data_IF_102256437326
#
_entry.id   IF_102256437326
#
_cell.length_a   1.000
_cell.length_b   1.000
_cell.length_c   1.000
_cell.angle_alpha   90.00
_cell.angle_beta   90.00
_cell.angle_gamma   90.00
#
_symmetry.space_group_name_H-M   'P 1'
#
loop_
_entity.id
_entity.type
_entity.pdbx_description
1 polymer ?
#
# COMPACT_ATOMS: atom_id res chain seq x y z
N UNK A 1 -4.95 17.85 21.31
CA UNK A 1 -5.02 17.13 20.74
C UNK A 1 -6.20 16.13 20.63
N UNK A 2 -7.18 16.04 19.68
CA UNK A 2 -8.28 14.69 20.30
C UNK A 2 -8.22 13.55 19.31
N UNK A 3 -8.50 12.49 20.22
CA UNK A 3 -8.28 11.33 19.65
C UNK A 3 -9.80 11.04 19.47
N UNK A 4 -10.26 10.21 17.47
CA UNK A 4 -11.53 9.84 17.80
C UNK A 4 -11.49 8.63 17.07
N UNK A 5 -12.03 8.18 18.42
CA UNK A 5 -12.32 6.41 18.50
C UNK A 5 -13.12 5.96 17.83
N UNK A 6 -12.95 4.89 16.93
CA UNK A 6 -14.08 3.67 16.14
C UNK A 6 -14.18 2.60 16.55
N UNK A 7 -12.99 2.12 17.62
CA UNK A 7 -13.36 0.64 18.17
C UNK A 7 -12.03 0.05 17.51
N UNK A 8 -12.48 -1.02 17.20
CA UNK A 8 -11.29 -2.38 16.63
C UNK A 8 -10.61 -3.05 17.88
N UNK A 9 -9.49 -3.99 17.40
CA UNK A 9 -8.87 -4.29 18.65
C UNK A 9 -8.05 -3.73 19.14
N UNK A 10 -7.94 -2.66 19.21
CA UNK A 10 -7.27 -1.43 20.50
C UNK A 10 -7.60 -1.44 21.32
N UNK A 11 -9.55 -1.43 21.25
CA UNK A 11 -10.13 -1.40 21.62
C UNK A 11 -10.86 -2.84 22.39
N UNK A 12 -9.95 -3.70 22.39
CA UNK A 12 -10.72 -5.09 22.11
C UNK A 12 -10.51 -5.47 23.44
N UNK A 13 -11.62 -6.37 23.44
CA UNK A 13 -11.40 -7.48 24.80
C UNK A 13 -11.20 -9.22 24.33
N UNK A 14 -10.04 -9.41 25.23
CA UNK A 14 -10.10 -11.16 24.23
C UNK A 14 -10.71 -11.93 25.33
N UNK A 15 -10.63 -13.12 25.32
CA UNK A 15 -11.11 -14.32 26.27
C UNK A 15 -10.07 -14.51 27.46
N UNK A 16 -9.09 -14.53 27.20
CA UNK A 16 -7.91 -14.82 28.13
C UNK A 16 -6.20 -13.72 27.73
N UNK A 17 -5.12 -13.83 28.47
CA UNK A 17 -4.29 -12.86 28.69
C UNK A 17 -3.06 -13.58 27.23
N UNK A 18 -3.25 -14.60 27.35
CA UNK A 18 -2.73 -15.79 26.54
C UNK A 18 -2.89 -15.37 24.87
N UNK A 19 -4.24 -15.52 24.95
CA UNK A 19 -4.75 -15.13 23.49
C UNK A 19 -5.37 -14.10 22.86
N UNK A 20 -4.66 -13.72 21.43
CA UNK A 20 -5.18 -12.61 20.87
C UNK A 20 -5.86 -12.68 19.25
N UNK A 21 -6.49 -14.16 18.99
CA UNK A 21 -6.93 -14.65 18.00
C UNK A 21 -8.45 -14.72 18.31
N UNK A 22 -8.81 -14.81 19.69
CA UNK A 22 -10.43 -15.00 20.56
C UNK A 22 -10.78 -13.72 21.27
N UNK A 23 -11.08 -12.93 20.73
CA UNK A 23 -11.53 -11.61 21.11
C UNK A 23 -12.70 -11.11 20.70
N UNK A 24 -13.05 -9.85 21.25
CA UNK A 24 -14.62 -8.75 20.64
C UNK A 24 -13.85 -7.68 20.42
N UNK A 25 -13.51 -7.02 18.87
CA UNK A 25 -13.28 -5.65 18.40
C UNK A 25 -14.41 -4.78 19.46
N UNK A 26 -13.83 -3.70 19.46
CA UNK A 26 -14.74 -2.17 20.14
C UNK A 26 -15.36 -2.43 21.14
N UNK A 27 -14.74 -3.11 22.72
CA UNK A 27 -15.39 -3.12 23.86
C UNK A 27 -15.28 -2.30 24.73
N UNK A 28 -14.10 -2.05 24.89
CA UNK A 28 -13.47 -0.81 25.78
C UNK A 28 -13.65 0.37 25.61
N UNK A 29 -14.39 1.39 25.93
CA UNK A 29 -14.50 2.70 25.70
C UNK A 29 -12.69 3.67 25.21
N UNK A 30 -12.39 4.62 24.74
CA UNK A 30 -11.02 4.98 24.17
C UNK A 30 -10.33 5.72 25.54
N UNK A 31 -11.64 6.47 26.10
CA UNK A 31 -10.94 7.44 27.61
C UNK A 31 -10.26 6.63 28.23
N UNK A 32 -10.44 5.29 28.63
CA UNK A 32 -9.86 4.41 29.55
C UNK A 32 -8.53 4.56 29.27
N UNK A 33 -8.48 4.34 27.73
CA UNK A 33 -6.47 3.74 27.57
C UNK A 33 -5.98 5.08 27.63
N UNK A 34 -6.58 6.54 27.04
CA UNK A 34 -5.65 7.93 27.24
C UNK A 34 -5.79 7.76 28.53
N UNK A 35 -6.27 7.14 29.58
CA UNK A 35 -5.93 7.43 31.03
C UNK A 35 -4.96 6.38 31.70
N UNK A 36 -4.53 4.89 31.01
CA UNK A 36 -3.70 4.41 30.75
C UNK A 36 -2.30 5.06 30.49
N UNK A 37 -2.72 5.58 29.62
CA UNK A 37 -1.32 6.32 29.35
C UNK A 37 -0.89 7.99 30.00
N UNK A 38 -1.72 7.98 30.99
CA UNK A 38 -1.20 9.18 32.03
C UNK A 38 -0.40 8.62 33.16
N UNK A 39 0.77 9.34 33.62
CA UNK A 39 0.91 10.72 33.31
C UNK A 39 1.63 11.24 31.85
N UNK A 40 2.13 10.15 31.14
CA UNK A 40 3.48 9.93 30.19
C UNK A 40 2.99 11.04 28.80
N UNK A 41 1.56 10.85 28.47
CA UNK A 41 1.04 12.08 27.51
C UNK A 41 0.84 12.92 27.89
N UNK A 42 0.71 13.33 28.93
CA UNK A 42 0.22 14.50 29.63
C UNK A 42 1.76 15.85 29.47
N UNK A 43 2.86 15.19 29.18
CA UNK A 43 4.33 15.75 28.98
C UNK A 43 4.55 16.06 27.71
N UNK A 44 3.66 16.08 26.65
CA UNK A 44 3.52 16.53 25.62
C UNK A 44 2.65 16.79 24.34
N UNK A 45 1.47 16.21 25.27
CA UNK A 45 -0.24 16.46 24.56
C UNK A 45 -1.34 16.54 25.55
N UNK A 46 -2.11 17.37 25.60
CA UNK A 46 -3.44 17.76 25.95
C UNK A 46 -4.13 16.85 24.66
N UNK A 47 -5.48 15.71 25.82
CA UNK A 47 -5.56 14.78 24.95
C UNK A 47 -7.21 14.72 25.42
N UNK A 48 -7.90 15.30 24.36
CA UNK A 48 -9.59 14.81 24.54
C UNK A 48 -9.91 13.75 23.87
N UNK A 49 -10.98 12.94 24.21
CA UNK A 49 -11.40 11.69 23.45
C UNK A 49 -13.02 11.81 22.75
N UNK A 50 -12.56 11.77 21.80
CA UNK A 50 -14.10 11.78 20.96
C UNK A 50 -14.55 10.17 20.25
N UNK A 51 -15.31 9.65 21.64
CA UNK A 51 -15.78 8.44 21.08
C UNK A 51 -17.17 8.30 19.54
N UNK A 52 -16.31 8.14 18.77
CA UNK A 52 -17.08 8.36 17.31
C UNK A 52 -18.05 6.90 16.97
N UNK A 53 -17.24 5.63 17.81
CA UNK A 53 -18.17 4.53 17.72
C UNK A 53 -16.81 3.32 18.62
N UNK A 54 -17.81 2.29 18.20
CA UNK A 54 -16.82 1.18 19.06
C UNK A 54 -17.21 -0.04 18.17
N UNK A 55 -16.82 -0.21 17.66
CA UNK A 55 -16.95 -1.70 16.48
C UNK A 55 -15.52 -2.24 15.65
N UNK A 56 -15.77 -3.06 15.09
CA UNK A 56 -14.77 -3.49 14.05
C UNK A 56 -14.53 -3.07 12.79
N UNK A 57 -13.75 -3.14 12.38
CA UNK A 57 -13.65 -1.91 11.13
C UNK A 57 -14.04 -2.42 9.93
N UNK A 58 -14.54 -3.43 9.43
CA UNK A 58 -14.93 -4.16 8.71
C UNK A 58 -17.01 -3.54 8.61
N UNK A 59 -16.97 -3.39 9.90
CA UNK A 59 -18.56 -2.92 9.66
C UNK A 59 -18.91 -1.34 9.39
N UNK A 60 -17.97 -0.31 9.27
CA UNK A 60 -18.55 0.74 8.93
C UNK A 60 -19.16 1.28 7.72
N UNK A 61 -19.92 1.71 7.47
CA UNK A 61 -20.46 1.82 5.76
C UNK A 61 -19.97 3.57 5.67
N UNK A 62 -20.43 3.87 4.18
CA UNK A 62 -19.78 5.15 3.63
C UNK A 62 -20.44 6.54 4.11
N UNK A 63 -22.04 6.28 4.42
CA UNK A 63 -22.41 7.18 5.34
C UNK A 63 -21.44 7.29 6.59
N UNK A 64 -20.88 6.46 7.18
CA UNK A 64 -20.49 6.51 8.83
C UNK A 64 -18.72 6.97 8.33
N UNK A 65 -18.29 6.89 7.26
CA UNK A 65 -16.62 7.44 6.43
C UNK A 65 -17.32 8.46 6.11
N UNK A 66 -18.12 9.63 5.81
CA UNK A 66 -18.48 10.58 5.76
C UNK A 66 -18.61 11.64 6.86
N UNK A 67 -19.64 11.06 8.00
CA UNK A 67 -19.83 10.87 9.27
C UNK A 67 -18.19 11.57 10.16
N UNK A 68 -18.22 10.41 10.09
CA UNK A 68 -15.83 10.46 10.54
C UNK A 68 -15.59 11.27 9.76
N UNK A 69 -15.20 11.67 8.55
CA UNK A 69 -14.38 13.19 8.04
C UNK A 69 -14.59 14.53 8.93
N UNK A 70 -16.27 14.39 8.89
CA UNK A 70 -16.75 15.74 9.44
C UNK A 70 -16.68 15.80 10.86
N UNK A 71 -16.43 14.77 11.91
CA UNK A 71 -16.19 14.94 13.21
C UNK A 71 -14.72 15.29 13.27
N UNK A 72 -13.59 14.31 12.32
CA UNK A 72 -12.49 14.47 12.22
C UNK A 72 -11.88 16.13 12.03
N UNK A 73 -12.84 17.05 11.27
CA UNK A 73 -12.42 18.37 10.87
C UNK A 73 -12.94 19.28 11.66
N UNK A 74 -13.98 18.61 12.49
CA UNK A 74 -14.69 19.63 13.72
C UNK A 74 -13.40 19.55 14.60
N UNK A 75 -13.32 18.56 15.00
CA UNK A 75 -11.94 18.59 16.04
C UNK A 75 -10.88 19.27 15.57
N UNK A 76 -10.45 19.72 14.26
CA UNK A 76 -9.29 19.91 13.91
C UNK A 76 -9.68 21.55 13.76
N UNK A 77 -10.66 22.24 14.08
CA UNK A 77 -11.04 23.57 14.23
C UNK A 77 -10.18 23.95 15.65
N UNK A 78 -10.34 23.42 16.26
CA UNK A 78 -9.61 23.54 17.74
C UNK A 78 -8.68 23.05 18.35
N UNK A 79 -8.16 21.63 17.99
CA UNK A 79 -6.95 20.74 18.07
C UNK A 79 -5.91 21.31 17.50
N UNK A 80 -4.71 20.83 17.75
CA UNK A 80 -3.65 20.95 16.57
C UNK A 80 -3.31 19.68 16.00
N UNK A 81 -4.35 18.83 15.90
CA UNK A 81 -4.08 17.33 15.16
C UNK A 81 -4.49 16.54 15.83
N UNK A 82 -5.26 15.56 15.02
CA UNK A 82 -6.19 14.26 15.15
C UNK A 82 -5.44 12.96 15.28
N UNK A 83 -5.62 11.95 16.36
CA UNK A 83 -5.97 10.82 16.06
C UNK A 83 -7.17 9.81 15.87
N UNK A 84 -7.02 9.01 15.28
CA UNK A 84 -8.03 8.30 14.35
C UNK A 84 -7.66 7.04 14.77
N UNK A 85 -8.12 6.06 15.99
CA UNK A 85 -8.08 4.76 16.46
C UNK A 85 -9.38 4.29 15.44
N UNK A 86 -8.65 3.13 14.98
CA UNK A 86 -9.93 1.70 14.14
C UNK A 86 -9.29 0.24 14.23
N UNK A 87 -9.85 -0.66 13.88
CA UNK A 87 -9.70 -1.97 13.32
C UNK A 87 -8.53 -2.36 12.28
N UNK A 88 -7.48 -2.83 12.71
CA UNK A 88 -6.65 -3.21 11.42
C UNK A 88 -6.88 -3.73 9.96
N UNK A 89 -7.85 -4.43 10.04
CA UNK A 89 -8.65 -4.97 8.57
C UNK A 89 -8.77 -4.37 7.56
N UNK A 90 -9.32 -2.93 7.70
CA UNK A 90 -9.84 -2.00 6.99
C UNK A 90 -9.10 -0.48 7.05
N UNK A 91 -8.14 -0.67 7.95
CA UNK A 91 -7.58 0.63 8.26
C UNK A 91 -6.59 1.55 6.89
N UNK A 92 -6.45 0.79 6.13
CA UNK A 92 -6.19 1.25 5.14
C UNK A 92 -6.88 1.67 4.29
N UNK A 93 -8.12 1.74 4.62
CA UNK A 93 -9.21 2.42 3.82
C UNK A 93 -9.59 3.54 4.10
N UNK A 94 -9.61 3.23 6.12
CA UNK A 94 -9.82 4.76 6.39
C UNK A 94 -9.48 5.97 6.42
N UNK A 95 -7.83 5.58 5.96
CA UNK A 95 -6.65 6.37 5.82
C UNK A 95 -6.51 7.11 5.13
N UNK A 96 -6.88 6.11 3.77
CA UNK A 96 -7.11 6.38 2.43
C UNK A 96 -8.63 7.75 1.93
N UNK A 97 -9.33 6.98 2.55
CA UNK A 97 -10.46 8.23 2.18
C UNK A 97 -10.32 8.98 3.39
N UNK A 98 -9.87 9.57 4.80
CA UNK A 98 -9.44 10.44 5.35
C UNK A 98 -8.51 11.70 4.88
N UNK A 99 -7.59 10.82 3.88
CA UNK A 99 -6.65 11.52 2.77
C UNK A 99 -7.17 12.32 1.71
N UNK A 100 -8.53 11.93 1.43
CA UNK A 100 -9.04 12.28 -0.16
C UNK A 100 -9.70 13.51 0.70
N UNK A 101 -10.36 12.95 2.16
CA UNK A 101 -11.45 14.13 2.22
C UNK A 101 -11.33 15.14 3.29
N UNK A 102 -10.58 15.39 3.99
CA UNK A 102 -10.56 15.77 5.55
C UNK A 102 -10.05 17.26 4.98
N UNK A 103 -10.12 18.30 4.39
CA UNK A 103 -10.00 19.57 4.48
C UNK A 103 -9.26 20.81 5.24
N UNK A 104 -8.21 19.92 5.80
CA UNK A 104 -7.30 20.48 7.09
C UNK A 104 -5.93 20.15 6.89
N UNK A 105 -4.96 21.19 6.91
CA UNK A 105 -3.12 20.77 6.77
C UNK A 105 -2.81 20.08 7.95
N UNK A 106 -3.75 20.32 9.33
CA UNK A 106 -3.40 20.11 10.67
C UNK A 106 -2.88 18.59 10.27
N UNK A 107 -2.00 17.72 11.27
CA UNK A 107 -1.92 16.34 11.74
C UNK A 107 -3.03 15.53 10.98
N UNK A 108 -3.34 14.37 10.79
CA UNK A 108 -4.40 13.74 11.17
C UNK A 108 -3.61 12.60 11.20
N UNK A 109 -3.47 11.51 12.13
CA UNK A 109 -2.83 10.11 12.20
C UNK A 109 -3.79 8.86 12.49
N UNK A 110 -3.81 7.83 11.44
CA UNK A 110 -4.63 7.05 11.77
C UNK A 110 -3.83 5.90 12.42
N UNK A 111 -4.42 5.47 13.69
CA UNK A 111 -3.61 3.50 14.11
C UNK A 111 -4.74 2.69 15.28
N UNK A 112 -4.14 1.87 15.50
CA UNK A 112 -4.88 0.76 15.66
C UNK A 112 -3.89 -0.25 16.67
N UNK A 113 -4.15 -1.82 17.20
CA UNK A 113 -3.87 -2.41 17.10
C UNK A 113 -4.03 -4.26 16.41
N UNK A 114 -2.79 -4.89 16.45
CA UNK A 114 -2.99 -5.80 15.55
C UNK A 114 -3.21 -6.96 16.58
N UNK A 115 -3.38 -7.06 18.32
CA UNK A 115 -3.39 -7.48 19.58
C UNK A 115 -4.22 -6.82 20.70
N UNK A 116 -5.55 -7.37 21.09
CA UNK A 116 -6.77 -7.04 22.01
C UNK A 116 -5.50 -6.20 22.64
N UNK A 117 -6.54 -5.36 23.63
CA UNK A 117 -5.95 -4.61 24.66
C UNK A 117 -5.60 -5.03 25.87
N UNK A 118 -6.70 -5.92 26.38
CA UNK A 118 -7.38 -6.89 27.74
C UNK A 118 -8.22 -7.87 27.64
N UNK A 119 -8.30 -8.70 28.89
CA UNK A 119 -9.02 -9.34 28.66
C UNK A 119 -9.79 -9.43 30.02
N UNK A 120 -10.06 -8.76 30.97
CA UNK A 120 -10.37 -8.10 32.34
C UNK A 120 -12.23 -7.76 32.07
N UNK A 121 -12.74 -7.27 33.09
CA UNK A 121 -13.40 -6.72 33.18
C UNK A 121 -13.46 -5.29 33.11
N UNK A 122 -12.43 -4.58 33.46
CA UNK A 122 -11.68 -3.21 33.08
C UNK A 122 -10.45 -3.59 32.36
N UNK A 123 -9.82 -2.86 31.57
CA UNK A 123 -8.48 -3.20 30.72
C UNK A 123 -7.30 -3.05 31.39
N UNK A 124 -7.17 -2.48 32.36
CA UNK A 124 -6.37 -2.11 33.14
C UNK A 124 -5.60 -3.04 34.35
N UNK A 125 -6.74 -4.23 34.38
CA UNK A 125 -6.55 -5.49 35.18
C UNK A 125 -5.81 -6.71 34.64
N UNK A 126 -5.78 -7.25 33.75
CA UNK A 126 -5.50 -7.58 32.96
C UNK A 126 -5.37 -8.09 30.95
N UNK A 127 -4.46 -7.11 30.89
CA UNK A 127 -3.53 -6.84 29.89
C UNK A 127 -3.37 -7.82 28.87
N UNK A 128 -3.21 -8.43 28.12
CA UNK A 128 -3.04 -9.18 26.49
C UNK A 128 -1.52 -9.46 26.51
N UNK A 129 -0.85 -10.28 26.81
CA UNK A 129 0.40 -10.38 26.47
C UNK A 129 0.91 -9.97 25.23
N UNK A 130 2.09 -8.88 25.36
CA UNK A 130 2.62 -8.15 24.28
C UNK A 130 1.47 -7.57 23.48
N UNK A 131 0.39 -6.84 24.16
CA UNK A 131 -0.71 -5.94 23.49
C UNK A 131 0.38 -5.06 22.52
N UNK A 132 0.02 -4.53 21.70
CA UNK A 132 0.47 -3.25 21.19
C UNK A 132 0.07 -1.75 21.17
N UNK A 133 -1.88 -1.82 21.31
CA UNK A 133 -2.03 -1.07 21.12
C UNK A 133 -1.78 0.44 22.19
N UNK A 134 -1.61 0.17 23.76
CA UNK A 134 -0.92 1.22 24.38
C UNK A 134 0.14 1.99 23.48
N UNK A 135 1.29 1.50 23.04
CA UNK A 135 2.39 2.10 22.63
C UNK A 135 2.16 2.56 21.05
N UNK A 136 1.42 1.79 20.29
CA UNK A 136 1.18 2.42 18.84
C UNK A 136 -0.02 3.90 19.29
N UNK A 137 -1.17 3.71 20.56
CA UNK A 137 -1.69 5.23 20.75
C UNK A 137 -0.42 6.03 21.20
N UNK A 138 0.31 6.13 22.08
CA UNK A 138 0.92 6.98 22.44
C UNK A 138 1.90 7.49 21.85
N UNK A 139 2.64 6.63 20.69
CA UNK A 139 3.41 7.12 19.80
C UNK A 139 2.76 7.83 18.30
N UNK A 140 1.63 7.78 17.84
CA UNK A 140 0.35 8.35 17.44
C UNK A 140 0.12 9.68 17.97
N UNK A 141 0.00 9.79 19.08
CA UNK A 141 -0.29 11.28 19.52
C UNK A 141 1.18 11.47 19.33
N UNK A 142 1.96 10.95 20.08
CA UNK A 142 3.19 12.34 19.79
C UNK A 142 3.47 12.45 18.48
N UNK A 143 3.60 11.69 17.43
CA UNK A 143 3.58 11.80 16.05
C UNK A 143 2.37 13.06 15.39
N UNK A 144 1.29 13.26 15.78
CA UNK A 144 0.11 13.89 15.69
C UNK A 144 0.78 15.49 16.38
N UNK A 145 1.04 15.54 17.30
CA UNK A 145 1.58 16.83 17.93
C UNK A 145 2.78 17.07 17.79
N UNK A 146 3.84 16.41 17.44
CA UNK A 146 5.31 16.90 16.80
C UNK A 146 4.99 17.71 15.74
N UNK A 147 4.00 17.61 14.90
CA UNK A 147 3.56 18.52 13.82
C UNK A 147 4.23 18.25 12.34
N UNK A 148 5.21 17.21 12.62
CA UNK A 148 6.58 17.04 11.55
C UNK A 148 5.52 16.53 10.53
N UNK A 149 3.74 15.76 10.53
CA UNK A 149 3.40 15.60 9.14
C UNK A 149 2.92 16.90 8.88
N UNK A 150 2.44 18.03 9.32
CA UNK A 150 1.70 19.05 8.76
C UNK A 150 1.98 19.22 7.36
N UNK A 151 0.60 18.77 6.48
CA UNK A 151 0.29 19.27 4.99
C UNK A 151 0.82 17.87 4.58
N UNK A 152 0.93 16.68 5.24
CA UNK A 152 1.03 15.30 4.43
C UNK A 152 -0.30 14.68 4.05
N UNK A 153 -1.36 15.11 4.57
CA UNK A 153 -2.59 14.32 4.30
C UNK A 153 -2.75 13.14 5.84
N UNK A 154 -3.73 12.34 5.50
CA UNK A 154 -3.38 11.59 6.91
C UNK A 154 -2.21 10.54 6.56
N UNK A 155 -2.04 10.24 7.55
CA UNK A 155 -0.63 9.48 7.80
C UNK A 155 -1.38 7.92 8.40
N UNK A 156 -0.42 6.52 8.04
CA UNK A 156 -1.12 5.69 9.40
C UNK A 156 0.31 5.63 10.12
N UNK A 157 0.09 5.38 11.22
CA UNK A 157 1.19 5.01 11.95
C UNK A 157 0.76 3.48 12.88
N UNK A 158 1.22 3.25 13.10
CA UNK A 158 1.97 1.67 13.66
C UNK A 158 3.26 0.67 13.61
N UNK A 159 3.44 0.11 14.68
CA UNK A 159 4.70 -0.38 14.94
C UNK A 159 5.39 0.86 14.86
N UNK A 160 5.88 1.69 15.40
CA UNK A 160 6.44 2.69 15.77
C UNK A 160 7.00 3.42 14.04
N UNK A 161 6.34 2.67 12.94
CA UNK A 161 6.45 2.74 11.59
C UNK A 161 5.71 4.18 11.28
N UNK A 162 5.70 5.21 10.32
CA UNK A 162 5.01 6.12 9.98
C UNK A 162 4.45 6.03 8.27
N UNK A 163 3.61 5.45 7.82
CA UNK A 163 3.54 5.57 6.14
C UNK A 163 1.96 6.52 5.52
N UNK A 164 2.59 6.94 4.08
CA UNK A 164 1.80 7.96 3.49
C UNK A 164 0.33 6.72 3.56
N UNK A 165 -1.25 7.45 4.02
CA UNK A 165 -2.49 6.19 3.86
C UNK A 165 -2.74 6.29 2.20
N UNK A 166 -2.09 7.14 1.09
CA UNK A 166 -2.36 6.41 0.26
C UNK A 166 -1.37 4.86 -0.32
N UNK A 167 -0.35 5.15 0.44
CA UNK A 167 0.63 3.97 -0.35
C UNK A 167 0.37 2.73 0.77
N UNK A 168 0.68 2.72 2.07
CA UNK A 168 0.48 1.49 2.99
C UNK A 168 -0.41 0.83 2.68
N UNK A 169 0.05 -0.82 3.46
CA UNK A 169 -1.20 -1.89 3.15
C UNK A 169 -0.79 -3.06 4.18
N UNK A 170 -2.27 -3.35 4.58
CA UNK A 170 -1.93 -4.81 5.35
C UNK A 170 -2.01 -6.09 4.88
N UNK A 171 -0.13 -6.17 5.34
CA UNK A 171 0.69 -7.09 4.33
C UNK A 171 0.53 -8.86 5.38
N UNK A 172 0.32 -8.91 6.39
CA UNK A 172 0.22 -9.83 7.15
C UNK A 172 -1.00 -10.39 7.58
N UNK A 173 -1.88 -11.07 8.23
CA UNK A 173 -3.29 -10.96 8.86
C UNK A 173 -2.75 -11.17 10.55
N UNK A 174 -1.63 -11.56 10.95
CA UNK A 174 -1.47 -11.63 12.70
C UNK A 174 -0.22 -10.57 13.07
N UNK A 175 0.72 -10.51 12.44
CA UNK A 175 1.85 -9.94 12.89
C UNK A 175 1.70 -8.50 12.92
N UNK A 176 2.51 -7.63 13.84
CA UNK A 176 2.42 -6.21 14.37
C UNK A 176 2.95 -5.58 13.51
N UNK A 177 4.40 -6.08 12.51
CA UNK A 177 4.88 -5.03 11.56
C UNK A 177 4.42 -5.81 10.02
N UNK A 178 2.96 -5.63 9.94
CA UNK A 178 2.10 -5.91 9.32
C UNK A 178 1.96 -4.21 7.97
N UNK A 179 1.95 -3.21 8.05
CA UNK A 179 1.57 -2.70 7.22
C UNK A 179 2.85 -2.14 7.09
N UNK A 180 2.92 -2.21 5.31
CA UNK A 180 3.89 -1.55 4.40
C UNK A 180 3.61 -0.49 3.19
N UNK A 181 4.45 -0.10 3.12
CA UNK A 181 4.27 1.00 1.64
C UNK A 181 4.85 -0.13 0.45
N UNK A 182 5.25 -0.84 0.65
CA UNK A 182 6.27 -1.46 -0.74
C UNK A 182 7.32 -1.25 -1.43
N UNK A 183 7.06 -0.72 -2.45
CA UNK A 183 8.06 0.10 -3.54
C UNK A 183 8.54 2.08 -3.33
N UNK A 184 7.33 2.15 -2.26
CA UNK A 184 7.80 4.02 -1.93
C UNK A 184 8.47 4.18 -0.26
N UNK A 185 8.19 2.98 0.47
CA UNK A 185 8.90 3.02 1.45
C UNK A 185 8.08 3.70 2.94
N UNK A 186 8.49 3.81 4.05
CA UNK A 186 7.86 3.98 5.07
C UNK A 186 8.31 5.52 4.93
N UNK A 187 7.63 6.70 5.46
CA UNK A 187 7.77 7.97 5.67
C UNK A 187 9.11 8.03 6.43
N UNK A 188 8.48 7.65 7.45
CA UNK A 188 9.91 7.75 8.77
C UNK A 188 9.20 7.02 9.93
N UNK A 189 9.99 6.84 11.07
CA UNK A 189 9.34 6.03 12.52
C UNK A 189 9.77 6.47 13.59
N UNK A 190 8.93 6.22 14.50
CA UNK A 190 9.17 6.87 16.04
C UNK A 190 10.34 5.58 16.88
N UNK A 191 11.37 6.39 16.94
CA UNK A 191 12.29 5.89 18.42
C UNK A 191 12.14 6.05 19.65
N UNK A 192 11.77 5.82 20.73
CA UNK A 192 11.39 6.33 21.93
C UNK A 192 10.86 7.62 21.93
N UNK A 193 11.14 8.91 22.12
CA UNK A 193 10.98 10.38 21.67
C UNK A 193 10.64 10.57 20.87
N UNK A 194 11.59 10.17 19.68
CA UNK A 194 12.04 10.74 18.31
C UNK A 194 11.56 10.49 17.28
N UNK A 195 10.92 11.53 17.03
CA UNK A 195 10.09 11.70 15.37
C UNK A 195 10.88 11.87 14.84
N UNK A 196 11.26 10.89 13.51
CA UNK A 196 12.34 10.88 12.47
C UNK A 196 11.56 10.70 11.17
N UNK A 197 11.30 11.67 10.23
CA UNK A 197 10.80 11.90 9.14
C UNK A 197 11.55 12.12 8.18
N UNK A 198 11.97 11.05 6.61
CA UNK A 198 12.67 11.17 5.95
C UNK A 198 12.57 11.12 4.33
N UNK A 199 10.74 11.19 4.56
CA UNK A 199 10.60 11.01 3.16
C UNK A 199 8.92 11.71 3.61
N UNK A 200 8.09 12.27 2.51
CA UNK A 200 7.05 13.01 1.85
C UNK A 200 6.51 12.51 1.26
N UNK A 201 4.91 12.23 1.10
CA UNK A 201 4.09 12.81 0.08
C UNK A 201 4.37 13.61 -1.02
N UNK A 202 3.93 13.47 -1.93
CA UNK A 202 4.14 14.61 -3.49
C UNK A 202 3.26 15.54 -2.90
N UNK A 203 2.22 15.50 -2.49
CA UNK A 203 1.20 16.33 -2.12
C UNK A 203 1.91 17.75 -1.35
N UNK A 204 3.11 16.78 -0.55
CA UNK A 204 3.39 18.38 0.34
C UNK A 204 4.27 19.72 -0.79
N UNK A 205 4.26 19.26 -1.85
CA UNK A 205 4.68 20.03 -2.73
C UNK A 205 2.99 21.26 -3.14
N UNK A 206 2.66 21.24 -2.88
CA UNK A 206 1.04 22.30 -2.67
C UNK A 206 0.88 22.78 -2.14
N UNK A 207 1.71 22.50 -0.31
CA UNK A 207 1.35 22.86 0.66
C UNK A 207 0.60 24.62 1.36
N UNK A 208 1.28 25.19 0.15
CA UNK A 208 1.13 26.92 0.30
C UNK A 208 0.38 27.16 -0.65
N UNK A 209 -0.29 26.09 -1.54
CA UNK A 209 -1.48 26.53 -2.65
C UNK A 209 -2.50 26.24 -2.15
N UNK A 210 -3.87 26.22 -2.86
CA UNK A 210 -5.36 25.48 -2.94
C UNK A 210 -5.20 23.99 -3.47
N UNK A 211 -4.11 23.86 -4.18
CA UNK A 211 -4.14 22.35 -5.33
C UNK A 211 -3.94 21.55 -3.69
N UNK A 212 -3.32 21.82 -2.63
CA UNK A 212 -3.21 20.38 -1.60
C UNK A 212 -4.72 20.10 -1.87
N UNK A 213 -5.81 21.01 -1.91
CA UNK A 213 -6.97 20.32 -1.05
C UNK A 213 -7.34 19.40 -2.62
N UNK A 214 -8.18 17.85 -1.91
CA UNK A 214 -8.61 17.46 -2.88
C UNK A 214 -10.00 18.18 -3.37
N UNK A 215 -10.92 17.66 -4.33
CA UNK A 215 -11.77 17.98 -4.03
C UNK A 215 -12.90 17.84 -3.74
N UNK A 216 -12.77 16.99 -2.66
CA UNK A 216 -13.84 16.12 -1.96
C UNK A 216 -14.31 16.42 -0.99
N UNK A 217 -14.87 17.92 -0.80
CA UNK A 217 -15.31 18.47 0.59
C UNK A 217 -16.80 17.77 0.93
N UNK A 218 -16.56 17.04 1.98
CA UNK A 218 -17.77 16.24 2.30
C UNK A 218 -19.10 16.82 2.76
N UNK A 219 -18.74 18.23 3.47
CA UNK A 219 -19.98 19.43 3.46
C UNK A 219 -20.83 19.87 2.15
N UNK A 220 -20.27 19.78 0.79
CA UNK A 220 -21.12 19.91 -0.41
C UNK A 220 -21.91 18.93 -1.07
N UNK A 221 -22.03 17.57 -0.34
CA UNK A 221 -22.80 16.39 -0.40
C UNK A 221 -23.29 16.02 0.53
N UNK A 222 -24.59 15.47 -0.33
CA UNK A 222 -25.43 14.50 0.96
C UNK A 222 -24.55 13.50 1.43
N UNK A 223 -24.48 13.12 2.70
CA UNK A 223 -24.11 11.44 3.35
C UNK A 223 -24.61 10.77 2.73
N UNK A 224 -25.92 10.48 1.91
CA UNK A 224 -25.98 9.18 1.25
C UNK A 224 -25.49 9.29 -0.37
N UNK A 225 -24.74 10.29 -0.71
CA UNK A 225 -24.70 9.87 -2.38
C UNK A 225 -23.87 9.34 -2.78
N UNK A 226 -23.01 8.26 -1.98
CA UNK A 226 -22.26 7.12 -1.90
C UNK A 226 -22.83 5.88 -2.89
N UNK A 227 -22.51 5.98 -4.12
CA UNK A 227 -22.90 5.03 -5.16
C UNK A 227 -22.41 3.43 -4.61
N UNK A 228 -23.00 2.80 -4.89
CA UNK A 228 -22.80 1.07 -4.53
C UNK A 228 -21.43 0.60 -5.64
N UNK A 229 -20.37 0.78 -5.55
CA UNK A 229 -19.30 -0.15 -6.16
C UNK A 229 -18.86 -1.50 -5.78
N UNK A 230 -18.17 -1.65 -6.68
CA UNK A 230 -18.04 -3.59 -5.97
C UNK A 230 -16.51 -3.80 -6.62
N UNK A 231 -15.96 -4.85 -6.14
CA UNK A 231 -14.33 -5.12 -6.70
C UNK A 231 -14.90 -7.03 -7.28
N UNK A 232 -14.10 -6.75 -8.77
CA UNK A 232 -14.36 -7.99 -9.22
C UNK A 232 -13.03 -8.66 -9.23
N UNK A 233 -12.83 -10.11 -8.74
CA UNK A 233 -11.61 -10.42 -8.95
C UNK A 233 -10.99 -11.40 -9.61
N UNK A 234 -10.30 -11.29 -10.66
CA UNK A 234 -9.70 -12.22 -11.49
C UNK A 234 -9.57 -13.13 -11.40
N UNK A 235 -9.47 -13.97 -11.54
CA UNK A 235 -8.63 -15.88 -11.29
C UNK A 235 -9.04 -16.38 -12.70
N UNK A 236 -8.09 -17.23 -12.58
CA UNK A 236 -7.95 -18.17 -14.19
C UNK A 236 -9.26 -18.73 -13.72
N UNK A 237 -9.96 -18.91 -15.45
CA UNK A 237 -11.26 -19.33 -15.44
C UNK A 237 -12.53 -18.67 -14.82
N UNK A 238 -11.95 -17.48 -14.15
CA UNK A 238 -13.06 -16.41 -13.92
C UNK A 238 -14.20 -15.96 -15.33
N UNK A 239 -15.68 -15.88 -14.88
CA UNK A 239 -16.69 -15.99 -15.54
C UNK A 239 -17.22 -14.64 -15.42
N UNK A 240 -18.19 -13.87 -15.79
CA UNK A 240 -18.62 -12.57 -16.34
C UNK A 240 -19.59 -12.29 -15.26
N UNK A 241 -20.57 -13.39 -14.71
CA UNK A 241 -21.63 -13.50 -14.09
C UNK A 241 -21.94 -12.44 -13.24
N UNK A 242 -20.78 -12.25 -12.41
CA UNK A 242 -21.02 -11.00 -11.01
C UNK A 242 -20.88 -9.55 -11.61
N UNK A 243 -20.52 -9.24 -12.59
CA UNK A 243 -20.31 -8.26 -13.38
C UNK A 243 -21.63 -8.16 -14.01
N UNK A 244 -22.35 -8.79 -14.54
CA UNK A 244 -23.35 -8.69 -15.24
C UNK A 244 -24.66 -9.03 -14.31
N UNK A 245 -24.31 -9.46 -12.87
CA UNK A 245 -25.05 -9.55 -12.15
C UNK A 245 -25.44 -7.91 -11.24
N UNK A 246 -24.17 -7.07 -10.97
CA UNK A 246 -24.02 -6.30 -10.50
C UNK A 246 -24.26 -5.30 -11.32
N UNK A 247 -24.44 -5.17 -12.40
CA UNK A 247 -24.80 -4.35 -13.73
C UNK A 247 -26.31 -4.02 -13.78
N UNK A 248 -27.13 -5.61 -13.74
CA UNK A 248 -28.31 -5.76 -13.92
C UNK A 248 -29.02 -4.98 -12.24
N UNK A 249 -28.52 -4.96 -10.87
CA UNK A 249 -28.73 -4.59 -9.88
C UNK A 249 -27.99 -3.56 -9.91
N UNK A 250 -27.80 -2.07 -10.69
CA UNK A 250 -27.66 -1.04 -10.67
C UNK A 250 -26.49 -0.29 -9.35
N UNK A 251 -25.80 -1.14 -10.01
CA UNK A 251 -24.05 -0.71 -9.63
C UNK A 251 -23.29 0.13 -10.36
N UNK A 252 -23.18 1.49 -10.07
CA UNK A 252 -22.49 2.22 -10.82
C UNK A 252 -20.89 2.40 -11.01
N UNK A 253 -20.43 0.99 -10.40
CA UNK A 253 -19.07 1.20 -10.50
C UNK A 253 -18.25 -0.33 -10.33
N UNK A 254 -17.00 -0.29 -11.31
CA UNK A 254 -16.76 -2.24 -10.25
C UNK A 254 -15.10 -1.97 -10.71
N UNK A 255 -14.51 -1.63 -9.69
CA UNK A 255 -12.95 -2.08 -9.65
C UNK A 255 -12.60 -3.44 -10.08
N UNK A 256 -11.96 -3.61 -11.19
CA UNK A 256 -10.91 -4.88 -11.04
C UNK A 256 -10.20 -5.38 -10.44
N UNK A 257 -9.58 -6.43 -10.13
CA UNK A 257 -8.56 -6.76 -9.44
C UNK A 257 -7.82 -8.04 -10.37
N UNK A 258 -7.35 -7.19 -11.86
CA UNK A 258 -6.86 -7.86 -12.89
C UNK A 258 -5.78 -9.11 -12.08
N UNK A 259 -5.28 -10.07 -13.01
CA UNK A 259 -4.26 -10.94 -13.05
C UNK A 259 -3.00 -9.95 -13.92
N UNK A 260 -1.79 -10.12 -13.36
CA UNK A 260 -0.61 -9.69 -14.38
C UNK A 260 -1.02 -7.98 -14.03
N UNK A 261 -0.18 -7.25 -15.37
CA UNK A 261 -0.60 -6.05 -15.47
C UNK A 261 -2.25 -5.74 -15.68
N UNK A 262 -3.38 -6.29 -15.20
CA UNK A 262 -4.35 -5.89 -14.99
C UNK A 262 -5.52 -6.37 -16.21
N UNK A 263 -5.24 -7.62 -16.49
CA UNK A 263 -5.34 -8.49 -17.50
C UNK A 263 -6.79 -9.28 -16.60
N UNK A 264 -7.85 -9.45 -17.55
CA UNK A 264 -9.26 -10.11 -17.43
C UNK A 264 -9.55 -11.28 -18.10
N UNK A 265 -10.06 -12.21 -17.78
CA UNK A 265 -10.48 -13.08 -18.63
C UNK A 265 -11.34 -12.59 -19.82
N UNK A 266 -11.73 -13.59 -21.29
CA UNK A 266 -12.20 -13.03 -22.10
C UNK A 266 -14.05 -13.25 -21.98
N UNK A 267 -14.02 -13.82 -21.26
CA UNK A 267 -16.06 -13.68 -20.58
C UNK A 267 -16.31 -12.65 -19.85
N UNK A 268 -15.48 -12.25 -18.66
CA UNK A 268 -15.12 -10.80 -17.56
C UNK A 268 -15.20 -10.03 -18.47
N UNK A 269 -14.27 -9.89 -19.50
CA UNK A 269 -13.85 -8.64 -20.39
C UNK A 269 -15.22 -8.41 -21.43
N UNK A 270 -15.90 -9.18 -21.99
CA UNK A 270 -17.39 -8.94 -22.57
C UNK A 270 -18.38 -8.37 -21.53
N UNK A 271 -18.22 -9.37 -20.80
CA UNK A 271 -19.39 -8.68 -19.58
C UNK A 271 -19.15 -7.44 -19.37
N UNK A 272 -17.79 -6.85 -18.74
CA UNK A 272 -17.47 -5.35 -18.81
C UNK A 272 -17.70 -4.78 -19.60
N UNK A 273 -17.38 -4.86 -20.57
CA UNK A 273 -17.99 -4.38 -21.93
C UNK A 273 -19.28 -4.05 -22.40
N UNK A 274 -20.00 -4.95 -22.45
CA UNK A 274 -21.51 -4.70 -22.29
C UNK A 274 -21.95 -4.19 -20.96
N UNK A 275 -21.96 -3.81 -19.60
CA UNK A 275 -22.05 -3.34 -18.41
C UNK A 275 -21.61 -1.96 -18.47
N UNK A 276 -20.56 -1.17 -19.14
CA UNK A 276 -20.26 -0.24 -19.79
C UNK A 276 -20.55 0.11 -20.34
N UNK A 277 -21.60 -0.48 -21.45
CA UNK A 277 -21.79 0.27 -22.78
C UNK A 277 -23.57 0.63 -22.65
N UNK A 278 -24.17 -0.51 -22.06
CA UNK A 278 -25.64 -1.36 -21.90
C UNK A 278 -25.81 0.22 -20.94
N UNK A 279 -25.43 0.09 -19.69
CA UNK A 279 -25.32 0.06 -18.01
C UNK A 279 -25.05 1.46 -17.89
N UNK A 280 -23.91 1.81 -18.84
CA UNK A 280 -23.69 2.87 -18.40
C UNK A 280 -22.15 2.98 -16.65
N UNK A 281 -21.83 1.11 -16.38
CA UNK A 281 -21.14 1.01 -15.31
C UNK A 281 -19.66 1.39 -15.53
N UNK A 282 -19.26 2.40 -14.88
CA UNK A 282 -17.93 2.88 -14.83
C UNK A 282 -16.71 1.70 -14.01
N UNK A 283 -15.53 1.40 -14.83
CA UNK A 283 -14.70 0.81 -14.63
C UNK A 283 -13.40 1.21 -14.58
N UNK A 284 -12.83 0.51 -12.93
CA UNK A 284 -11.41 1.10 -12.85
C UNK A 284 -10.62 -0.35 -12.82
N UNK A 285 -9.68 -0.30 -13.69
CA UNK A 285 -8.57 -1.02 -13.87
C UNK A 285 -7.56 -1.64 -13.45
N UNK A 286 -7.50 -2.13 -12.17
CA UNK A 286 -6.45 -2.50 -11.01
C UNK A 286 -5.28 -3.37 -11.34
N UNK A 287 -4.73 -4.37 -10.61
CA UNK A 287 -3.88 -5.62 -10.61
C UNK A 287 -4.47 -6.02 -8.88
N UNK A 288 -4.70 -7.89 -8.88
CA UNK A 288 -4.39 -8.51 -7.56
C UNK A 288 -3.07 -8.73 -7.34
N UNK A 289 -2.14 -8.33 -8.08
CA UNK A 289 -0.51 -8.45 -7.70
C UNK A 289 -0.14 -7.77 -6.58
N UNK A 290 -0.61 -6.54 -5.99
CA UNK A 290 -0.21 -5.95 -5.49
C UNK A 290 0.93 -4.96 -5.43
N UNK A 291 1.37 -4.99 -6.45
CA UNK A 291 2.16 -3.74 -7.04
C UNK A 291 2.16 -3.71 -8.52
N UNK A 292 2.86 -2.70 -9.01
CA UNK A 292 2.76 -1.93 -10.73
C UNK A 292 1.81 -1.46 -10.74
N UNK A 293 1.57 -0.82 -12.04
CA UNK A 293 0.75 0.31 -12.31
C UNK A 293 -0.17 -0.48 -13.47
N UNK A 294 -1.26 -0.08 -13.71
CA UNK A 294 -2.31 -0.28 -14.76
C UNK A 294 -2.64 1.19 -15.67
N UNK A 295 -2.19 1.04 -17.16
CA UNK A 295 -1.97 2.29 -17.80
C UNK A 295 -3.55 2.09 -18.53
N UNK A 296 -3.73 1.32 -18.98
CA UNK A 296 -4.94 0.73 -20.28
C UNK A 296 -6.38 1.57 -19.82
N UNK A 297 -6.83 2.04 -20.46
CA UNK A 297 -8.61 2.37 -20.29
C UNK A 297 -9.00 3.26 -21.32
N UNK A 298 -10.25 2.85 -21.81
CA UNK A 298 -11.03 3.78 -22.53
C UNK A 298 -12.33 4.26 -22.14
N UNK A 299 -12.85 5.04 -22.90
CA UNK A 299 -14.81 5.09 -22.44
C UNK A 299 -14.89 5.08 -20.73
N UNK A 300 -15.55 4.00 -21.04
CA UNK A 300 -16.39 4.21 -19.04
C UNK A 300 -15.32 3.32 -18.65
N UNK A 301 -13.81 2.97 -19.01
CA UNK A 301 -13.28 1.90 -18.14
C UNK A 301 -11.43 3.36 -17.89
N UNK A 302 -11.69 3.23 -16.87
CA UNK A 302 -10.28 4.36 -16.32
C UNK A 302 -9.08 3.52 -15.69
N UNK A 303 -7.96 3.59 -15.82
CA UNK A 303 -6.59 2.99 -15.54
C UNK A 303 -6.93 3.44 -14.48
N UNK A 304 -6.49 2.18 -13.12
CA UNK A 304 -6.45 2.62 -11.99
C UNK A 304 -5.00 2.80 -11.34
N UNK A 305 -4.24 3.34 -12.16
CA UNK A 305 -2.61 3.63 -11.44
C UNK A 305 -2.04 1.81 -10.92
N UNK A 306 -0.66 2.58 -9.87
CA UNK A 306 -0.63 1.33 -8.79
C UNK A 306 -1.43 1.23 -7.50
N UNK A 307 -2.68 1.53 -7.57
CA UNK A 307 -3.77 1.57 -6.32
C UNK A 307 -3.95 0.53 -6.37
N UNK A 308 -4.14 0.07 -5.36
CA UNK A 308 -4.57 -1.21 -5.09
C UNK A 308 -6.05 -1.37 -5.23
N UNK A 309 -7.07 -2.72 -5.82
CA UNK A 309 -8.30 -2.55 -5.80
C UNK A 309 -9.20 -1.80 -4.81
N UNK A 310 -9.05 -1.34 -3.65
CA UNK A 310 -9.77 -1.32 -2.51
C UNK A 310 -9.61 0.61 -2.10
N UNK A 311 -8.32 0.64 -2.53
CA UNK A 311 -8.05 2.37 -2.92
C UNK A 311 -8.45 2.30 -3.72
N UNK A 312 -8.74 1.85 -5.29
CA UNK A 312 -8.79 2.59 -6.29
C UNK A 312 -10.83 2.62 -6.16
N UNK A 313 -11.22 1.21 -5.64
CA UNK A 313 -12.70 1.64 -5.15
C UNK A 313 -12.58 2.47 -4.02
N UNK A 314 -11.76 3.10 -2.68
CA UNK A 314 -12.77 4.56 -2.59
C UNK A 314 -12.53 5.73 -3.33
N UNK A 315 -11.86 5.57 -4.04
CA UNK A 315 -11.89 6.96 -5.33
C UNK A 315 -12.83 7.02 -6.48
N UNK A 316 -13.14 5.68 -6.55
CA UNK A 316 -14.13 5.91 -7.60
C UNK A 316 -15.64 6.23 -6.87
N UNK A 317 -15.39 5.86 -5.13
CA UNK A 317 -17.33 6.18 -4.91
C UNK A 317 -16.95 7.44 -4.73
N UNK A 318 -15.72 7.78 -4.39
CA UNK A 318 -15.93 9.61 -4.17
C UNK A 318 -15.72 10.41 -5.36
N UNK A 319 -15.36 9.63 -6.53
CA UNK A 319 -15.64 10.48 -7.82
C UNK A 319 -16.75 10.22 -8.29
N UNK A 320 -17.95 9.37 -8.04
CA UNK A 320 -18.77 9.38 -8.07
C UNK A 320 -20.31 9.89 -7.60
N UNK A 321 -19.82 10.32 -6.32
CA UNK A 321 -20.63 11.45 -5.37
C UNK A 321 -20.06 12.50 -6.39
N UNK A 322 -19.04 13.28 -6.56
CA UNK A 322 -18.73 14.77 -6.72
C UNK A 322 -18.51 15.04 -8.32
N UNK A 323 -19.14 14.11 -9.66
CA UNK A 323 -18.60 14.03 -10.87
C UNK A 323 -19.78 13.21 -11.21
N UNK A 324 -20.85 13.38 -12.92
CA UNK A 324 -21.00 12.41 -13.69
C UNK A 324 -19.99 12.22 -14.55
N UNK A 325 -18.89 12.93 -14.48
CA UNK A 325 -18.15 12.75 -15.97
C UNK A 325 -17.42 12.04 -15.46
N UNK A 326 -16.61 11.04 -16.61
CA UNK A 326 -15.99 9.95 -16.45
C UNK A 326 -14.45 10.02 -16.61
N UNK A 327 -14.33 11.39 -17.87
CA UNK A 327 -13.11 11.80 -18.34
C UNK A 327 -12.53 12.87 -16.79
N UNK A 328 -13.42 13.32 -16.35
CA UNK A 328 -13.04 14.09 -14.50
C UNK A 328 -12.34 13.02 -13.63
N UNK A 329 -13.50 12.03 -13.23
CA UNK A 329 -13.22 10.91 -12.45
C UNK A 329 -11.17 10.19 -13.44
N UNK A 330 -11.15 9.91 -14.31
CA UNK A 330 -9.76 9.71 -15.03
C UNK A 330 -8.96 10.66 -14.36
N UNK A 331 -8.96 11.72 -14.58
CA UNK A 331 -8.33 12.75 -13.91
C UNK A 331 -7.69 13.02 -12.93
N UNK A 332 -8.78 12.61 -12.17
CA UNK A 332 -8.71 12.36 -10.69
C UNK A 332 -7.73 10.84 -10.22
N UNK A 333 -8.08 9.95 -10.93
CA UNK A 333 -6.98 8.58 -10.80
C UNK A 333 -6.02 9.02 -11.41
N UNK A 334 -5.74 10.06 -12.39
CA UNK A 334 -4.11 10.34 -12.73
C UNK A 334 -3.17 10.93 -11.59
N UNK A 335 -4.37 11.85 -11.25
CA UNK A 335 -3.05 13.26 -10.15
C UNK A 335 -3.38 12.07 -8.43
N UNK A 336 -4.56 12.65 -8.17
CA UNK A 336 -4.77 12.10 -6.72
C UNK A 336 -4.40 10.53 -6.34
N UNK A 337 -4.68 9.90 -7.62
CA UNK A 337 -4.25 8.33 -7.60
C UNK A 337 -3.07 7.75 -7.91
N UNK A 338 -2.10 9.02 -8.07
CA UNK A 338 -0.64 8.59 -8.57
C UNK A 338 -0.24 10.28 -8.51
N UNK A 339 0.24 10.71 -7.30
CA UNK A 339 0.81 11.37 -7.18
C UNK A 339 2.36 11.79 -7.64
N UNK A 340 2.71 13.00 -7.97
CA UNK A 340 4.40 12.41 -8.70
C UNK A 340 4.97 13.88 -7.87
N UNK A 341 6.16 13.64 -7.73
CA UNK A 341 6.84 15.25 -7.45
C UNK A 341 7.33 15.49 -9.00
N UNK A 342 7.29 16.99 -9.21
CA UNK A 342 7.49 17.24 -10.14
C UNK A 342 8.36 18.33 -9.76
N UNK A 343 9.58 18.12 -10.16
CA UNK A 343 10.96 19.18 -10.03
C UNK A 343 10.81 19.48 -11.11
N UNK A 344 9.94 19.73 -12.42
CA UNK A 344 10.45 20.69 -13.34
C UNK A 344 10.58 21.95 -13.47
N UNK A 345 10.26 23.13 -12.69
CA UNK A 345 10.52 24.24 -12.32
C UNK A 345 11.76 23.97 -11.31
N UNK A 346 12.58 23.37 -11.03
CA UNK A 346 13.75 23.36 -10.52
C UNK A 346 14.45 23.24 -11.74
N UNK A 347 14.31 22.61 -12.58
CA UNK A 347 15.10 22.64 -14.21
C UNK A 347 15.84 24.23 -14.93
N UNK A 348 14.17 24.89 -14.67
CA UNK A 348 14.66 25.96 -15.62
C UNK A 348 15.81 27.14 -13.87
N UNK A 349 15.75 26.73 -13.33
CA UNK A 349 17.46 27.46 -12.66
C UNK A 349 18.13 27.39 -13.07
N UNK A 350 18.46 25.90 -13.39
CA UNK A 350 19.76 25.72 -13.95
C UNK A 350 19.98 25.53 -15.20
N UNK A 351 20.10 26.75 -16.37
CA UNK A 351 20.85 27.00 -16.87
C UNK A 351 22.20 26.43 -16.72
N UNK A 352 22.88 25.43 -17.84
CA UNK A 352 24.07 24.94 -17.51
C UNK A 352 24.93 25.81 -18.70
N UNK A 353 25.47 26.11 -18.07
CA UNK A 353 26.42 27.19 -18.76
C UNK A 353 27.37 26.05 -19.38
N UNK A 354 27.13 26.36 -20.65
CA UNK A 354 28.51 25.11 -21.25
C UNK A 354 29.81 26.04 -20.64
N UNK A 355 30.19 25.20 -20.55
CA UNK A 355 31.93 25.41 -19.82
C UNK A 355 32.37 25.19 -21.31
N UNK A 356 33.35 26.11 -21.90
CA UNK A 356 33.89 25.91 -23.12
C UNK A 356 34.81 25.08 -22.78
N UNK A 357 34.91 23.91 -23.97
CA UNK A 357 35.84 23.30 -23.94
C UNK A 357 37.16 23.52 -24.23
N UNK A 358 38.20 23.63 -23.48
CA UNK A 358 39.37 24.38 -22.95
C UNK A 358 39.67 24.18 -24.62
N UNK A 359 39.99 25.18 -25.30
CA UNK A 359 40.86 25.24 -26.38
C UNK A 359 41.87 23.86 -26.34
N UNK A 360 42.32 23.60 -27.46
CA UNK A 360 43.04 22.46 -28.05
C UNK A 360 44.24 23.25 -27.67
N UNK A 361 45.18 22.72 -26.49
CA UNK A 361 46.61 23.35 -26.82
C UNK A 361 47.56 23.07 -27.91
N UNK A 362 47.72 23.60 -28.11
CA UNK A 362 48.41 23.50 -29.68
C UNK A 362 49.75 22.48 -29.22
N UNK A 363 50.22 21.07 -30.30
CA UNK A 363 50.82 20.25 -30.54
C UNK A 363 52.17 20.93 -30.31
N UNK A 364 52.85 21.01 -29.32
CA UNK A 364 54.25 21.55 -29.76
C UNK A 364 55.15 21.08 -31.01
N UNK A 365 55.42 21.68 -32.19
CA UNK A 365 55.98 21.43 -33.45
C UNK A 365 57.05 20.80 -33.13
N UNK A 366 57.47 19.32 -33.88
CA UNK A 366 59.12 18.71 -33.70
C UNK A 366 60.11 19.75 -34.42
N UNK A 367 60.75 20.54 -33.78
CA UNK A 367 62.27 21.11 -34.03
C UNK A 367 62.89 19.58 -34.40
N UNK A 368 63.55 20.09 -35.42
CA UNK A 368 64.49 19.06 -36.48
C UNK A 368 65.83 19.54 -36.00
N UNK A 369 66.59 18.80 -35.28
CA UNK A 369 67.81 18.53 -35.13
C UNK A 369 68.66 17.60 -35.33
N UNK A 370 69.58 17.41 -36.41
CA UNK A 370 70.34 16.38 -36.89
C UNK A 370 71.36 15.20 -36.37
N UNK A 371 71.28 14.10 -36.23
CA UNK A 371 72.05 12.92 -36.13
C UNK A 371 72.44 12.57 -34.57
N UNK A 372 72.50 11.73 -34.04
CA UNK A 372 72.80 10.30 -34.46
C UNK A 372 73.31 9.20 -33.87
N UNK A 373 72.93 8.04 -34.10
CA UNK A 373 74.01 7.04 -33.55
C UNK A 373 73.14 6.05 -32.65
N UNK A 374 72.94 4.79 -32.67
CA UNK A 374 73.42 3.38 -32.13
C UNK A 374 72.65 2.71 -31.30
N UNK A 375 72.44 1.66 -31.18
CA UNK A 375 71.90 0.41 -30.75
C UNK A 375 70.69 -0.38 -30.08
N UNK A 376 70.46 -1.46 -31.07
CA UNK A 376 69.68 -2.02 -30.71
C UNK A 376 69.17 -2.52 -29.34
N UNK A 377 68.07 -3.85 -28.90
CA UNK A 377 67.07 -3.66 -28.10
C UNK A 377 67.15 -4.97 -27.08
N UNK A 378 65.72 -4.63 -26.06
CA UNK A 378 65.03 -5.56 -25.11
C UNK A 378 65.03 -4.79 -23.82
N UNK A 379 62.99 -4.79 -23.65
CA UNK A 379 62.53 -5.91 -22.64
C UNK A 379 60.97 -5.38 -22.55
N UNK A 380 60.66 -6.41 -22.86
CA UNK A 380 59.59 -7.10 -21.64
C UNK A 380 58.49 -6.41 -21.13
N UNK A 381 57.35 -6.93 -21.76
CA UNK A 381 55.93 -6.63 -20.58
C UNK A 381 55.69 -8.12 -20.36
N UNK A 382 55.54 -8.53 -19.67
CA UNK A 382 54.92 -9.73 -19.05
C UNK A 382 53.28 -9.58 -18.69
N UNK A 383 52.53 -10.68 -19.38
CA UNK A 383 51.03 -10.36 -18.53
C UNK A 383 50.83 -11.26 -17.97
N UNK A 384 50.09 -11.41 -16.46
CA UNK A 384 49.15 -12.58 -15.82
C UNK A 384 48.24 -11.94 -14.88
N UNK A 385 47.18 -12.89 -14.30
CA UNK A 385 46.16 -13.71 -15.28
C UNK A 385 44.87 -13.54 -14.75
N UNK A 386 43.93 -14.35 -15.40
CA UNK A 386 42.57 -14.77 -14.89
C UNK A 386 42.51 -15.59 -13.67
N UNK A 387 41.20 -14.81 -13.16
CA UNK A 387 39.73 -16.29 -12.90
C UNK A 387 39.51 -16.17 -11.45
N UNK A 388 38.27 -16.33 -11.75
CA UNK A 388 37.62 -17.58 -10.76
C UNK A 388 35.93 -17.68 -11.53
N UNK A 389 35.20 -19.00 -11.30
CA UNK A 389 34.27 -19.91 -12.08
C UNK A 389 33.05 -19.85 -11.08
N UNK A 390 31.92 -19.41 -11.47
CA UNK A 390 30.83 -20.07 -11.48
C UNK A 390 29.91 -20.57 -12.14
N UNK A 391 29.06 -21.62 -12.76
CA UNK A 391 28.90 -22.77 -13.46
C UNK A 391 27.16 -22.37 -13.62
N UNK A 392 26.94 -21.96 -14.38
CA UNK A 392 25.45 -21.24 -15.08
C UNK A 392 25.17 -22.58 -16.39
N UNK A 393 24.17 -23.15 -16.07
CA UNK A 393 23.93 -24.38 -16.85
C UNK A 393 23.17 -23.58 -18.31
N UNK A 394 23.42 -23.51 -19.10
CA UNK A 394 22.98 -22.97 -20.48
C UNK A 394 22.15 -24.76 -21.02
N UNK A 395 20.94 -24.32 -21.23
CA UNK A 395 20.12 -25.58 -21.97
C UNK A 395 19.98 -24.88 -23.10
N UNK A 396 20.89 -25.52 -24.13
CA UNK A 396 20.63 -24.86 -25.67
C UNK A 396 19.80 -25.69 -26.27
N UNK A 397 19.11 -24.85 -26.77
CA UNK A 397 17.82 -25.46 -27.91
C UNK A 397 18.19 -26.26 -29.10
N UNK A 398 18.01 -26.98 -29.81
CA UNK A 398 18.17 -27.22 -30.93
C UNK A 398 16.71 -28.31 -31.10
N UNK A 399 16.15 -28.42 -32.78
CA UNK A 399 15.06 -28.40 -33.05
C UNK A 399 14.84 -29.59 -33.63
N UNK A 400 13.44 -29.95 -33.82
CA UNK A 400 13.25 -31.90 -33.87
C UNK A 400 12.39 -31.36 -35.01
N UNK A 401 12.47 -32.12 -36.04
CA UNK A 401 11.35 -32.33 -37.29
C UNK A 401 11.05 -34.21 -37.34
N UNK A 402 10.31 -34.14 -37.78
CA UNK A 402 9.72 -35.80 -38.29
C UNK A 402 10.29 -36.87 -37.53
N UNK A 403 9.44 -37.91 -37.07
CA UNK A 403 9.06 -39.15 -37.43
C UNK A 403 9.92 -40.72 -36.44
N UNK A 404 8.88 -40.75 -36.12
CA UNK A 404 8.94 -42.78 -35.57
C UNK A 404 9.16 -43.08 -34.37
N UNK A 405 7.54 -44.03 -34.03
CA UNK A 405 7.94 -44.65 -32.97
C UNK A 405 7.37 -44.33 -31.67
N UNK A 406 5.99 -44.76 -31.06
CA UNK A 406 6.16 -44.10 -29.13
C UNK A 406 5.72 -45.17 -28.53
N UNK A 407 7.27 -45.41 -28.15
CA UNK A 407 6.79 -46.98 -27.00
C UNK A 407 8.08 -46.76 -25.95
N UNK A 408 8.95 -46.44 -26.07
CA UNK A 408 9.80 -46.55 -24.57
C UNK A 408 10.29 -44.77 -24.05
N UNK A 409 10.06 -44.03 -24.31
CA UNK A 409 9.67 -42.67 -24.07
C UNK A 409 8.98 -42.70 -23.05
N UNK A 410 7.61 -43.07 -23.67
CA UNK A 410 5.97 -43.33 -23.03
C UNK A 410 6.36 -44.04 -21.25
N UNK A 411 7.25 -45.53 -21.63
CA UNK A 411 7.31 -46.46 -20.46
C UNK A 411 8.39 -45.62 -19.72
N UNK A 412 9.51 -44.98 -19.95
CA UNK A 412 10.38 -44.13 -19.11
C UNK A 412 9.72 -43.29 -17.89
N UNK A 413 8.94 -42.43 -18.79
CA UNK A 413 8.29 -41.19 -17.65
C UNK A 413 6.95 -41.66 -17.06
N UNK A 414 6.14 -43.20 -17.66
CA UNK A 414 5.30 -43.54 -16.48
C UNK A 414 6.35 -44.09 -15.43
N UNK A 415 6.93 -44.87 -15.49
CA UNK A 415 7.86 -45.63 -14.31
C UNK A 415 8.56 -44.26 -13.53
N UNK A 416 9.04 -43.33 -14.34
CA UNK A 416 9.77 -42.29 -13.39
C UNK A 416 8.47 -41.19 -12.43
N UNK A 417 7.28 -41.44 -12.62
CA UNK A 417 6.29 -40.87 -12.19
C UNK A 417 5.41 -41.80 -11.22
N UNK A 418 5.48 -43.08 -11.43
CA UNK A 418 5.65 -44.21 -10.78
C UNK A 418 6.24 -43.97 -9.38
N UNK A 419 7.70 -44.10 -9.51
CA UNK A 419 8.47 -43.88 -8.16
C UNK A 419 8.19 -42.61 -7.37
N UNK A 420 8.07 -41.40 -8.37
CA UNK A 420 7.44 -39.91 -7.76
C UNK A 420 6.59 -40.76 -6.72
N UNK A 421 5.12 -40.65 -7.51
CA UNK A 421 3.99 -41.32 -6.25
C UNK A 421 4.58 -41.78 -5.14
N UNK A 422 4.92 -42.53 -5.29
CA UNK A 422 5.76 -44.01 -4.02
C UNK A 422 6.69 -43.32 -3.61
N UNK A 423 7.38 -42.57 -3.43
CA UNK A 423 8.45 -41.62 -2.59
C UNK A 423 7.56 -40.48 -2.05
N UNK A 424 6.96 -40.12 -2.88
CA UNK A 424 5.86 -38.96 -2.37
C UNK A 424 4.89 -39.79 -0.99
N UNK A 425 4.37 -40.93 -1.00
CA UNK A 425 3.34 -41.48 0.05
C UNK A 425 4.69 -41.73 1.28
N UNK A 426 5.75 -42.03 0.82
CA UNK A 426 6.28 -42.74 1.67
C UNK A 426 7.38 -41.61 2.80
N UNK A 427 7.01 -40.72 1.66
CA UNK A 427 7.44 -38.95 2.80
C UNK A 427 6.01 -38.78 3.80
N UNK A 428 5.09 -38.57 3.41
CA UNK A 428 3.43 -38.08 3.96
C UNK A 428 3.41 -39.08 4.92
N UNK A 429 3.55 -40.55 4.82
CA UNK A 429 3.77 -41.10 6.13
C UNK A 429 4.63 -41.34 7.21
N UNK A 430 5.78 -40.64 7.04
CA UNK A 430 6.82 -40.47 7.79
C UNK A 430 6.40 -39.19 8.58
N UNK A 431 6.23 -38.06 7.57
CA UNK A 431 5.60 -36.57 8.83
C UNK A 431 4.39 -37.20 9.16
N UNK A 432 3.35 -38.17 9.08
CA UNK A 432 2.16 -38.28 9.89
C UNK A 432 2.82 -39.29 11.31
N UNK A 433 3.56 -39.75 10.76
CA UNK A 433 4.51 -40.61 12.22
C UNK A 433 4.76 -39.71 13.34
N UNK A 434 5.62 -38.72 12.68
CA UNK A 434 6.50 -38.13 13.61
C UNK A 434 4.71 -37.22 14.18
N UNK A 435 3.82 -37.00 13.74
CA UNK A 435 2.80 -35.94 14.09
C UNK A 435 2.25 -36.73 15.32
N UNK A 436 2.00 -38.34 15.22
CA UNK A 436 1.39 -38.70 16.50
C UNK A 436 2.32 -39.17 17.78
N UNK A 437 3.18 -38.91 18.03
CA UNK A 437 4.56 -38.59 19.04
C UNK A 437 4.57 -37.28 19.83
N UNK A 438 3.92 -36.67 19.80
CA UNK A 438 4.06 -35.46 20.36
C UNK A 438 1.74 -35.47 20.37
N UNK A 439 1.74 -36.14 21.93
CA UNK A 439 0.76 -35.79 22.80
C UNK A 439 0.71 -36.42 23.93
#
# INVERSE_FOLDING_TARGET
MVVVATGGTLAGKAAGRDTYTNYRAGTYPMSDMVAVLQPEVSAFADVEVVQFGNSGSGGYTFPQYHDLTIAVEDALKDADGVVVTTGTDTMEEFAYWLDLTVQSKKPVVITGAMRPWAAGDTASDSMVLGTDGPANLLQSIRLAASQETFCFGTVLSLNDEVHAARDVTKTNSTRNDTFATRLSGMLGWIDGSDVIINRAPARVLDCETNDWFTPFDLRAVSRDAYSRVEIFYNAQAAGGESISAWAAAGVQGVVTAGTGAGGISSAAGQARTAAARDQGVWFVSTTRTGSGSVSGGSGNIIPGGDLLPQKARILLILSRAFTGDVEQARTWFATLGSPTFDSSALADVVSPTPVAEPEPTPEPTPSESAGTGGGDPAASASPTPSASETPAAVIGALPFTGGGAPGLAALVAGLALALGVVLYWQHQRRLSAQRGLIH
#
